data_IF_629395556844
#
_entry.id   IF_629395556844
#
_cell.length_a   1.000
_cell.length_b   1.000
_cell.length_c   1.000
_cell.angle_alpha   90.00
_cell.angle_beta   90.00
_cell.angle_gamma   90.00
#
_symmetry.space_group_name_H-M   'P 1'
#
loop_
_entity.id
_entity.type
_entity.pdbx_description
1 polymer ?
#
# COMPACT_ATOMS: atom_id res chain seq x y z
N UNK A 1 22.16 20.85 12.75
CA UNK A 1 22.95 21.64 11.54
C UNK A 1 21.81 21.30 10.51
N UNK A 2 21.01 22.09 10.12
CA UNK A 2 20.23 21.66 9.29
C UNK A 2 19.66 22.20 8.11
N UNK A 3 20.74 21.39 7.08
CA UNK A 3 21.09 22.02 6.18
C UNK A 3 19.28 22.87 5.15
N UNK A 4 19.71 24.08 4.73
CA UNK A 4 18.56 24.96 4.33
C UNK A 4 19.01 24.52 2.88
N UNK A 5 18.08 23.76 2.43
CA UNK A 5 18.03 24.15 0.68
C UNK A 5 17.54 24.92 0.26
N UNK A 6 18.18 25.34 -0.91
CA UNK A 6 17.79 26.71 -1.86
C UNK A 6 16.50 26.76 -2.42
N UNK A 7 16.31 28.11 -2.62
CA UNK A 7 14.82 28.49 -2.96
C UNK A 7 14.60 27.90 -4.52
N UNK A 8 15.31 28.07 -5.10
CA UNK A 8 14.92 27.00 -6.61
C UNK A 8 14.51 25.89 -6.51
N UNK A 9 15.18 25.00 -5.14
CA UNK A 9 14.55 23.40 -5.38
C UNK A 9 12.96 23.72 -4.46
N UNK A 10 12.49 24.95 -4.25
CA UNK A 10 10.82 24.83 -4.37
C UNK A 10 10.52 24.73 -5.10
N UNK A 11 9.56 23.04 -5.66
CA UNK A 11 8.29 23.38 -6.47
C UNK A 11 7.42 23.28 -5.24
N UNK A 12 6.00 24.12 -6.23
CA UNK A 12 4.84 24.01 -5.69
C UNK A 12 4.20 22.61 -5.56
N UNK A 13 4.57 21.92 -4.50
CA UNK A 13 4.18 20.43 -4.48
C UNK A 13 3.12 20.65 -3.74
N UNK A 14 1.87 20.03 -4.37
CA UNK A 14 0.20 20.27 -4.03
C UNK A 14 -0.25 18.36 -3.58
N UNK A 15 -0.07 18.14 -2.33
CA UNK A 15 0.08 17.01 -1.83
C UNK A 15 -1.52 16.98 -1.83
N UNK A 16 -2.49 15.94 -1.89
CA UNK A 16 -4.03 15.62 -2.38
C UNK A 16 -4.01 14.14 -1.51
N UNK A 17 -4.14 14.72 -0.13
CA UNK A 17 -4.71 13.00 0.71
C UNK A 17 -6.21 13.05 1.21
N UNK A 18 -6.24 11.95 0.26
CA UNK A 18 -8.17 11.64 0.40
C UNK A 18 -8.20 10.32 1.57
N UNK A 19 -8.81 10.57 2.82
CA UNK A 19 -9.34 9.56 3.49
C UNK A 19 -10.20 9.50 3.82
N UNK A 20 -10.82 8.17 2.92
CA UNK A 20 -11.90 7.64 3.46
C UNK A 20 -12.21 6.95 4.59
N UNK A 21 -13.20 7.58 5.31
CA UNK A 21 -13.95 7.34 6.07
C UNK A 21 -15.17 5.82 6.55
N UNK A 22 -14.21 4.90 6.26
CA UNK A 22 -15.13 3.68 6.57
C UNK A 22 -15.10 3.39 7.73
N UNK A 23 -16.81 2.85 7.83
CA UNK A 23 -16.93 2.65 9.60
C UNK A 23 -16.40 1.19 10.01
N UNK A 24 -15.38 1.34 11.16
CA UNK A 24 -14.87 -0.23 11.33
C UNK A 24 -15.61 -1.43 11.27
N UNK A 25 -16.71 -1.84 11.34
CA UNK A 25 -17.72 -2.75 11.30
C UNK A 25 -17.64 -3.09 9.78
N UNK A 26 -17.49 -1.65 8.85
CA UNK A 26 -18.24 -2.45 7.60
C UNK A 26 -16.72 -2.76 6.37
N UNK A 27 -15.92 -2.92 7.08
CA UNK A 27 -14.25 -3.00 6.57
C UNK A 27 -14.31 -4.86 6.97
N UNK A 28 -13.87 -4.91 5.43
CA UNK A 28 -13.42 -6.70 5.24
C UNK A 28 -12.83 -7.38 6.58
N UNK A 29 -13.22 -8.61 6.93
CA UNK A 29 -12.71 -9.57 7.87
C UNK A 29 -12.36 -10.34 7.75
N UNK A 30 -11.18 -10.95 7.83
CA UNK A 30 -10.15 -12.01 7.44
C UNK A 30 -10.26 -12.95 8.10
N UNK A 31 -10.44 -14.15 7.63
CA UNK A 31 -10.75 -15.57 8.65
C UNK A 31 -10.08 -16.19 7.74
N UNK A 32 -9.45 -16.04 6.52
CA UNK A 32 -8.82 -17.69 5.61
C UNK A 32 -8.31 -16.98 4.69
N UNK A 33 -7.21 -17.23 4.01
CA UNK A 33 -6.32 -17.15 2.60
C UNK A 33 -7.17 -16.89 1.68
N UNK A 34 -8.81 -17.53 1.88
CA UNK A 34 -9.69 -16.94 0.36
C UNK A 34 -10.05 -15.78 0.38
N UNK A 35 -10.17 -15.45 1.95
CA UNK A 35 -10.70 -13.99 2.11
C UNK A 35 -10.01 -12.97 1.71
N UNK A 36 -8.20 -13.31 2.05
CA UNK A 36 -7.15 -12.14 1.45
C UNK A 36 -7.41 -12.27 -0.20
N UNK A 37 -7.49 -13.12 -0.77
CA UNK A 37 -7.35 -13.60 -2.04
C UNK A 37 -8.50 -12.62 -2.79
N UNK A 38 -9.37 -12.57 -2.11
CA UNK A 38 -10.76 -12.03 -2.92
C UNK A 38 -10.62 -10.82 -2.83
N UNK A 39 -10.02 -10.10 -1.41
CA UNK A 39 -9.33 -8.75 -1.05
C UNK A 39 -8.46 -8.52 -2.48
N UNK A 40 -7.46 -8.58 -2.63
CA UNK A 40 -6.10 -8.48 -3.23
C UNK A 40 -6.94 -8.72 -4.54
N UNK A 41 -7.78 -9.07 -5.31
CA UNK A 41 -8.01 -9.51 -6.79
C UNK A 41 -8.94 -8.31 -6.72
N UNK A 42 -9.76 -7.25 -5.68
CA UNK A 42 -10.16 -6.39 -6.12
C UNK A 42 -9.27 -5.17 -6.52
N UNK A 43 -7.99 -5.23 -5.52
CA UNK A 43 -7.44 -3.66 -5.87
C UNK A 43 -5.92 -4.10 -6.92
N UNK A 44 -5.60 -5.22 -7.20
CA UNK A 44 -4.96 -5.06 -8.13
C UNK A 44 -5.06 -4.95 -9.61
N UNK A 45 -3.99 -4.47 -10.08
CA UNK A 45 -4.31 -3.78 -11.87
C UNK A 45 -3.51 -4.80 -12.34
N UNK A 46 -5.12 -5.76 -13.07
CA UNK A 46 -4.50 -7.10 -13.95
C UNK A 46 -4.19 -6.53 -15.04
N UNK A 47 -3.88 -5.36 -15.33
CA UNK A 47 -3.29 -5.53 -16.76
C UNK A 47 -1.63 -5.24 -15.88
N UNK A 48 -1.49 -5.11 -14.54
CA UNK A 48 0.29 -5.09 -14.23
C UNK A 48 0.27 -6.27 -13.87
N UNK A 49 -0.41 -7.83 -13.94
CA UNK A 49 -0.26 -8.91 -12.96
C UNK A 49 0.55 -9.95 -14.05
N UNK A 50 0.36 -9.65 -15.00
CA UNK A 50 1.43 -10.55 -16.18
C UNK A 50 2.42 -9.63 -16.41
N UNK A 51 2.72 -8.66 -16.49
CA UNK A 51 3.41 -7.77 -17.01
C UNK A 51 5.05 -7.44 -15.42
N UNK A 52 4.47 -7.36 -14.41
CA UNK A 52 5.35 -6.64 -13.15
C UNK A 52 5.01 -7.61 -11.72
N UNK A 53 5.66 -7.81 -10.76
CA UNK A 53 5.96 -8.54 -9.53
C UNK A 53 5.30 -6.93 -8.88
N UNK A 54 4.00 -7.32 -8.52
CA UNK A 54 4.12 -6.10 -7.18
C UNK A 54 4.47 -6.78 -5.68
N UNK A 55 4.54 -6.00 -5.06
CA UNK A 55 4.60 -6.59 -3.72
C UNK A 55 3.59 -6.00 -2.55
N UNK A 56 2.65 -6.08 -2.19
CA UNK A 56 1.40 -5.34 -1.53
C UNK A 56 0.70 -5.74 -0.15
N UNK A 57 1.09 -5.27 0.80
CA UNK A 57 0.89 -5.46 2.15
C UNK A 57 -0.61 -4.79 2.99
N UNK A 58 -1.29 -5.92 3.26
CA UNK A 58 -2.62 -6.31 3.96
C UNK A 58 -2.20 -5.31 5.59
N UNK A 59 -2.70 -4.27 5.72
CA UNK A 59 -3.00 -3.29 7.53
C UNK A 59 -4.11 -4.96 7.93
N UNK A 60 -3.72 -5.19 8.95
CA UNK A 60 -5.21 -5.48 9.64
C UNK A 60 -5.20 -5.14 11.13
N UNK A 61 -6.42 -4.83 11.53
CA UNK A 61 -6.57 -4.68 13.27
C UNK A 61 -6.72 -6.21 14.27
N UNK A 62 -6.79 -5.82 15.43
CA UNK A 62 -6.70 -7.10 16.27
C UNK A 62 -8.06 -7.98 15.48
N UNK A 63 -8.62 -7.70 15.74
CA UNK A 63 -10.00 -8.17 14.79
C UNK A 63 -10.31 -8.83 13.74
N UNK A 64 -8.84 -8.56 12.99
CA UNK A 64 -8.47 -9.06 11.62
C UNK A 64 -9.63 -8.50 10.67
N UNK A 65 -9.68 -7.18 10.49
CA UNK A 65 -10.76 -6.48 9.75
C UNK A 65 -9.37 -5.41 8.98
N UNK A 66 -9.40 -5.22 7.27
CA UNK A 66 -8.75 -4.63 6.71
C UNK A 66 -8.56 -3.10 6.76
N UNK A 67 -7.19 -2.69 7.72
CA UNK A 67 -7.67 -1.12 7.43
C UNK A 67 -6.97 -0.77 6.90
N UNK A 68 -6.43 -1.21 5.88
CA UNK A 68 -5.68 -0.54 4.55
C UNK A 68 -4.74 -1.40 3.96
N UNK A 69 -4.28 -0.90 2.54
CA UNK A 69 -3.15 -1.61 1.81
C UNK A 69 -2.57 -0.40 1.48
N UNK A 70 -1.01 -1.04 1.73
CA UNK A 70 -0.21 -0.62 1.21
C UNK A 70 0.66 -1.29 0.18
N UNK A 71 1.02 -0.37 -1.41
CA UNK A 71 2.04 -1.21 -2.03
C UNK A 71 3.31 -0.53 -1.94
N UNK A 72 4.32 -1.51 -1.68
CA UNK A 72 5.55 -1.42 -1.29
C UNK A 72 6.61 -1.12 -2.36
N UNK A 73 6.18 -2.17 -3.35
CA UNK A 73 7.25 -2.10 -4.68
C UNK A 73 6.47 -2.75 -5.64
N UNK A 74 6.42 -2.06 -6.94
CA UNK A 74 6.53 -2.81 -8.24
C UNK A 74 8.28 -2.81 -8.74
N UNK A 75 7.69 -4.41 -9.57
CA UNK A 75 9.40 -4.56 -10.03
C UNK A 75 9.42 -4.75 -11.62
N UNK A 76 10.00 -5.95 -11.86
CA UNK A 76 10.20 -6.36 -13.07
C UNK A 76 9.97 -7.91 -13.07
N UNK A 77 10.69 -8.81 -13.61
CA UNK A 77 9.99 -10.35 -14.31
C UNK A 77 10.99 -10.72 -12.73
N UNK A 78 12.36 -10.29 -12.45
CA UNK A 78 13.30 -10.65 -11.92
C UNK A 78 13.34 -10.67 -10.50
N UNK A 79 12.12 -9.90 -9.97
CA UNK A 79 12.45 -9.80 -8.42
C UNK A 79 11.18 -8.60 -8.23
N UNK A 80 11.10 -8.27 -7.07
CA UNK A 80 10.21 -7.40 -6.32
C UNK A 80 10.67 -6.53 -4.82
N UNK A 81 11.48 -5.47 -4.40
CA UNK A 81 12.27 -5.13 -3.25
C UNK A 81 11.13 -5.14 -1.97
N UNK A 82 11.04 -6.17 -0.70
CA UNK A 82 10.07 -6.04 0.06
C UNK A 82 11.36 -5.51 1.33
N UNK A 83 10.68 -4.27 1.58
CA UNK A 83 12.66 -3.65 3.36
C UNK A 83 11.23 -3.40 3.68
N UNK A 84 11.42 -4.33 5.00
CA UNK A 84 10.90 -4.26 6.52
C UNK A 84 10.78 -3.70 7.27
N UNK A 85 11.98 -2.20 7.03
CA UNK A 85 11.50 -1.06 7.66
C UNK A 85 10.39 -0.13 7.28
N UNK A 86 9.89 0.09 5.74
CA UNK A 86 9.31 0.53 4.88
C UNK A 86 8.02 0.02 5.33
N UNK A 87 8.10 -1.47 5.38
CA UNK A 87 6.43 -1.75 6.15
C UNK A 87 5.94 -2.00 7.28
N UNK A 88 7.22 -1.86 8.74
CA UNK A 88 6.77 -1.74 9.57
C UNK A 88 6.92 -0.52 10.15
N UNK A 89 7.77 0.35 9.72
CA UNK A 89 7.84 1.63 10.43
C UNK A 89 6.58 2.71 11.26
#
# INVERSE_FOLDING_TARGET
MTMRLPEWTRVAEVELVYKTKIKASERPKITSSRDIYEVLKQIWDENKMEMQEQFKVILLNRANRVTGVYETSTGGLTGTVADPRLILA
#
